data_IF_508191210272
#
_entry.id   IF_508191210272
#
_cell.length_a   1.000
_cell.length_b   1.000
_cell.length_c   1.000
_cell.angle_alpha   90.00
_cell.angle_beta   90.00
_cell.angle_gamma   90.00
#
_symmetry.space_group_name_H-M   'P 1'
#
loop_
_entity.id
_entity.type
_entity.pdbx_description
1 polymer ?
#
# COMPACT_ATOMS: atom_id res chain seq x y z
N UNK A 1 -14.72 16.04 0.76
CA UNK A 1 -14.46 14.75 0.60
C UNK A 1 -15.36 14.46 -0.41
N UNK A 2 -17.13 14.85 -0.12
CA UNK A 2 -17.93 14.28 -0.26
C UNK A 2 -18.10 14.77 -1.79
N UNK A 3 -18.09 16.17 -2.24
CA UNK A 3 -18.33 16.44 -3.33
C UNK A 3 -17.37 15.96 -4.56
N UNK A 4 -16.31 16.04 -3.73
CA UNK A 4 -15.23 15.22 -4.99
C UNK A 4 -15.00 13.66 -5.42
N UNK A 5 -15.85 13.35 -4.38
CA UNK A 5 -16.96 11.42 -4.65
C UNK A 5 -17.68 11.42 -5.69
N UNK A 6 -18.71 12.01 -4.93
CA UNK A 6 -19.91 12.52 -5.89
C UNK A 6 -19.32 12.95 -7.58
N UNK A 7 -18.37 13.98 -7.58
CA UNK A 7 -18.09 13.83 -9.18
C UNK A 7 -17.08 12.77 -9.51
N UNK A 8 -16.49 11.99 -8.64
CA UNK A 8 -15.93 11.05 -9.34
C UNK A 8 -16.80 9.69 -9.70
N UNK A 9 -17.92 10.09 -8.76
CA UNK A 9 -18.67 8.83 -9.09
C UNK A 9 -20.00 8.31 -10.39
N UNK A 10 -20.10 9.65 -11.49
CA UNK A 10 -20.32 10.10 -12.64
C UNK A 10 -19.89 8.25 -13.49
N UNK A 11 -18.23 8.43 -13.12
CA UNK A 11 -17.31 7.57 -13.95
C UNK A 11 -16.23 6.58 -13.08
N UNK A 12 -17.01 5.68 -12.29
CA UNK A 12 -16.35 5.15 -10.96
C UNK A 12 -15.20 4.10 -11.35
N UNK A 13 -15.26 3.85 -12.73
CA UNK A 13 -14.39 2.54 -13.24
C UNK A 13 -13.71 3.47 -14.43
N UNK A 14 -12.36 3.02 -14.61
CA UNK A 14 -11.37 3.61 -16.18
C UNK A 14 -11.83 3.07 -17.35
N UNK A 15 -12.63 2.19 -17.59
CA UNK A 15 -13.59 1.42 -18.95
C UNK A 15 -14.30 2.68 -18.98
N UNK A 16 -14.62 3.42 -18.20
CA UNK A 16 -15.51 5.05 -18.53
C UNK A 16 -15.29 5.82 -19.82
N UNK A 17 -15.67 5.87 -20.33
CA UNK A 17 -14.80 7.31 -21.15
C UNK A 17 -14.78 8.47 -20.32
N UNK A 18 -15.98 9.21 -19.66
CA UNK A 18 -15.38 10.07 -19.04
C UNK A 18 -15.14 10.26 -17.35
N UNK A 19 -13.91 8.72 -17.24
CA UNK A 19 -13.46 8.49 -16.44
C UNK A 19 -12.39 9.58 -15.69
N UNK A 20 -12.00 9.92 -17.07
CA UNK A 20 -10.46 10.32 -17.00
C UNK A 20 -10.78 12.01 -16.76
N UNK A 21 -11.94 12.58 -17.37
CA UNK A 21 -12.46 13.90 -17.55
C UNK A 21 -13.20 14.28 -16.18
N UNK A 22 -13.64 13.36 -15.68
CA UNK A 22 -14.06 13.37 -14.05
C UNK A 22 -12.87 13.73 -13.14
N UNK A 23 -12.28 13.50 -13.11
CA UNK A 23 -10.77 13.37 -12.50
C UNK A 23 -10.23 14.47 -12.80
N UNK A 24 -10.01 14.80 -13.97
CA UNK A 24 -9.92 16.67 -14.53
C UNK A 24 -10.69 17.29 -13.83
N UNK A 25 -11.85 17.42 -13.93
CA UNK A 25 -12.67 18.37 -12.99
C UNK A 25 -12.46 18.65 -11.58
N UNK A 26 -12.47 17.00 -11.10
CA UNK A 26 -12.00 17.07 -9.18
C UNK A 26 -10.56 17.91 -9.04
N UNK A 27 -9.84 17.50 -9.84
CA UNK A 27 -8.04 18.39 -10.04
C UNK A 27 -8.38 19.87 -10.23
N UNK A 28 -9.40 20.22 -11.28
CA UNK A 28 -9.48 21.71 -11.19
C UNK A 28 -10.22 22.33 -10.22
N UNK A 29 -11.14 21.60 -9.52
CA UNK A 29 -11.98 21.85 -8.54
C UNK A 29 -11.41 22.19 -7.03
N UNK A 30 -10.57 20.77 -7.22
CA UNK A 30 -10.07 21.20 -5.56
C UNK A 30 -7.99 21.00 -5.89
N UNK A 31 -7.45 22.04 -6.41
CA UNK A 31 -5.48 22.41 -6.74
C UNK A 31 -5.10 22.15 -5.62
N UNK A 32 -4.01 21.54 -5.59
CA UNK A 32 -3.13 21.76 -4.44
C UNK A 32 -3.44 20.96 -3.27
N UNK A 33 -3.08 19.42 -3.69
CA UNK A 33 -3.11 18.51 -2.38
C UNK A 33 -2.02 18.97 -1.82
N UNK A 34 -2.65 18.68 -0.39
CA UNK A 34 -2.13 18.82 0.51
C UNK A 34 -1.01 17.90 1.56
N UNK A 35 -0.94 16.85 0.44
CA UNK A 35 0.12 15.85 0.30
C UNK A 35 1.02 15.28 -1.18
N UNK A 36 2.06 15.22 -0.91
CA UNK A 36 2.39 14.31 -2.38
C UNK A 36 2.19 12.85 -2.54
N UNK A 37 2.12 12.08 -3.35
CA UNK A 37 1.61 11.21 -4.12
C UNK A 37 2.70 10.42 -5.29
N UNK A 38 3.12 9.23 -5.44
CA UNK A 38 3.74 8.72 -6.36
C UNK A 38 2.64 7.50 -7.33
N UNK A 39 2.58 7.72 -8.28
CA UNK A 39 2.55 6.36 -8.92
C UNK A 39 3.77 5.49 -9.05
N UNK A 40 3.23 4.02 -9.36
CA UNK A 40 4.49 3.38 -10.04
C UNK A 40 3.89 2.67 -10.95
N UNK A 41 3.34 2.92 -12.12
CA UNK A 41 2.54 1.79 -12.91
C UNK A 41 4.11 1.15 -14.17
N UNK A 42 3.00 -0.03 -14.38
CA UNK A 42 4.05 -0.78 -14.96
C UNK A 42 4.08 -0.70 -16.96
N UNK A 43 4.99 -0.71 -17.40
CA UNK A 43 4.77 -1.56 -19.00
C UNK A 43 4.00 -2.44 -19.47
N UNK A 44 4.16 -3.62 -18.65
CA UNK A 44 3.79 -4.71 -18.77
C UNK A 44 2.36 -5.24 -19.05
N UNK A 45 1.39 -4.59 -17.92
CA UNK A 45 -0.09 -4.71 -18.62
C UNK A 45 -0.55 -3.19 -18.86
N UNK A 46 -0.86 -2.94 -20.57
CA UNK A 46 -1.08 -2.19 -21.10
C UNK A 46 -2.80 -1.63 -20.42
N UNK A 47 -3.40 -2.08 -19.52
CA UNK A 47 -4.67 -1.99 -18.39
C UNK A 47 -4.32 -1.18 -17.26
N UNK A 48 -3.35 -1.42 -16.63
CA UNK A 48 -2.83 0.11 -15.51
C UNK A 48 -2.17 0.87 -15.59
N UNK A 49 -3.36 1.60 -16.44
CA UNK A 49 -3.17 3.22 -16.32
C UNK A 49 -2.85 3.93 -15.00
N UNK A 50 -1.65 5.14 -15.06
CA UNK A 50 -1.33 5.38 -13.77
C UNK A 50 -2.55 6.58 -13.32
N UNK A 51 -3.11 6.36 -12.45
CA UNK A 51 -3.68 7.11 -11.42
C UNK A 51 -3.71 9.15 -11.16
N UNK A 52 -4.84 9.41 -12.16
CA UNK A 52 -4.82 11.00 -12.51
C UNK A 52 -4.15 11.65 -11.32
N UNK A 53 -4.70 11.48 -10.49
CA UNK A 53 -4.07 12.35 -8.94
C UNK A 53 -2.66 11.83 -8.08
N UNK A 54 -2.01 11.37 -8.95
CA UNK A 54 -0.37 10.88 -8.59
C UNK A 54 0.00 12.47 -9.05
N UNK A 55 0.86 13.15 -7.97
CA UNK A 55 1.63 14.18 -7.77
C UNK A 55 2.82 14.15 -8.65
N UNK A 56 3.33 12.72 -8.74
CA UNK A 56 4.67 12.37 -9.34
C UNK A 56 4.68 11.01 -9.48
N UNK A 57 4.73 10.60 -10.94
CA UNK A 57 4.72 9.43 -11.61
C UNK A 57 6.37 9.09 -11.63
N UNK A 58 7.03 7.79 -11.46
CA UNK A 58 8.02 6.87 -11.77
C UNK A 58 7.47 5.71 -12.25
N UNK A 59 8.37 5.56 -13.81
CA UNK A 59 7.97 4.66 -14.71
C UNK A 59 8.96 3.54 -14.87
N UNK A 60 9.40 2.10 -14.49
CA UNK A 60 10.46 1.93 -14.79
C UNK A 60 10.07 0.70 -16.12
N UNK A 61 10.88 0.70 -16.88
CA UNK A 61 11.65 -0.08 -18.01
C UNK A 61 11.38 -1.24 -18.01
N UNK A 62 12.37 -2.21 -16.21
CA UNK A 62 12.31 -3.35 -15.87
C UNK A 62 11.48 -3.81 -14.50
N UNK A 63 10.58 -4.91 -15.40
CA UNK A 63 9.51 -4.87 -14.41
C UNK A 63 10.06 -5.38 -12.71
N UNK A 64 10.71 -6.37 -12.70
CA UNK A 64 11.15 -6.52 -11.72
C UNK A 64 11.99 -6.19 -10.66
N UNK A 65 12.36 -4.14 -11.18
CA UNK A 65 13.02 -3.51 -10.06
C UNK A 65 11.48 -3.19 -9.95
N UNK A 66 10.49 -2.93 -10.80
CA UNK A 66 8.99 -1.81 -10.05
C UNK A 66 8.60 -3.08 -8.74
N UNK A 67 8.37 -4.41 -9.23
CA UNK A 67 7.98 -5.16 -8.49
C UNK A 67 8.66 -4.91 -7.13
N UNK A 68 10.10 -4.87 -7.14
CA UNK A 68 10.67 -5.34 -5.96
C UNK A 68 10.86 -3.79 -4.97
N UNK A 69 10.44 -2.27 -5.86
CA UNK A 69 10.66 -1.61 -5.74
C UNK A 69 9.60 -1.14 -4.47
N UNK A 70 8.02 -1.75 -5.00
CA UNK A 70 6.94 -1.04 -4.90
C UNK A 70 6.89 -0.90 -3.45
N UNK A 71 7.44 -2.32 -2.50
CA UNK A 71 6.49 -2.57 -1.19
C UNK A 71 8.60 -2.07 -0.56
N UNK A 72 9.51 -1.90 -1.05
CA UNK A 72 10.68 -1.20 -0.75
C UNK A 72 10.52 -0.26 -0.24
N UNK A 73 10.05 0.96 -1.29
CA UNK A 73 9.75 2.21 -0.38
C UNK A 73 8.53 2.47 0.43
N UNK A 74 8.25 1.71 0.73
CA UNK A 74 6.84 1.66 1.60
C UNK A 74 7.43 1.68 3.41
N UNK A 75 8.12 2.19 3.70
CA UNK A 75 8.82 2.57 4.95
C UNK A 75 7.99 2.65 5.97
N UNK A 76 6.58 3.43 5.83
CA UNK A 76 5.45 3.22 6.65
C UNK A 76 4.59 2.67 6.87
N UNK A 77 4.48 1.29 6.51
CA UNK A 77 3.73 0.55 6.16
C UNK A 77 3.02 0.06 4.76
N UNK A 78 2.04 -1.22 4.46
CA UNK A 78 1.28 -1.03 3.60
C UNK A 78 0.24 -1.90 3.66
N UNK A 79 -0.78 -1.28 2.81
CA UNK A 79 -2.51 -1.28 3.00
C UNK A 79 -3.19 -1.97 2.05
N UNK A 80 -3.23 -3.27 1.96
CA UNK A 80 -3.79 -4.29 0.67
C UNK A 80 -5.27 -4.38 1.23
N UNK A 81 -5.52 -3.45 -0.06
CA UNK A 81 -7.29 -3.10 -0.55
C UNK A 81 -7.52 -4.50 -1.33
N UNK A 82 -9.11 -4.98 -1.42
CA UNK A 82 -9.71 -6.41 -2.29
C UNK A 82 -8.78 -6.02 -3.57
N UNK A 83 -8.40 -6.89 -4.07
CA UNK A 83 -7.50 -7.18 -5.41
C UNK A 83 -7.35 -8.74 -5.58
N UNK A 84 -6.97 -8.96 -6.87
CA UNK A 84 -6.61 -10.23 -7.70
C UNK A 84 -5.22 -10.40 -7.45
N UNK A 85 -4.80 -11.49 -8.31
CA UNK A 85 -3.45 -12.03 -8.52
C UNK A 85 -2.44 -11.29 -8.00
N UNK A 86 -2.21 -10.08 -8.13
CA UNK A 86 -1.31 -9.41 -8.40
C UNK A 86 -1.12 -8.65 -6.98
N UNK A 87 -2.08 -8.82 -6.04
CA UNK A 87 -2.58 -8.62 -4.95
C UNK A 87 -1.93 -9.20 -3.73
N UNK A 88 -2.03 -10.82 -4.40
CA UNK A 88 -1.63 -11.52 -3.63
C UNK A 88 -0.13 -11.75 -3.52
N UNK A 89 1.03 -11.36 -4.73
CA UNK A 89 1.69 -11.60 -4.97
C UNK A 89 2.04 -10.67 -4.26
N UNK A 90 2.19 -9.68 -3.66
CA UNK A 90 2.45 -7.85 -2.94
C UNK A 90 2.54 -8.80 -1.58
N UNK A 91 1.42 -8.90 -1.35
CA UNK A 91 0.79 -9.86 -0.07
C UNK A 91 2.24 -10.33 0.56
N UNK A 92 2.62 -11.71 -0.17
CA UNK A 92 3.46 -12.57 0.01
C UNK A 92 5.15 -12.39 0.03
N UNK A 93 5.15 -10.58 -0.56
CA UNK A 93 6.64 -10.46 -1.40
C UNK A 93 6.93 -9.82 0.07
N UNK A 94 5.82 -8.93 0.80
CA UNK A 94 5.87 -7.96 1.78
C UNK A 94 6.15 -9.07 3.00
N UNK A 95 5.17 -10.13 3.11
CA UNK A 95 5.85 -10.90 4.10
C UNK A 95 6.83 -11.56 4.69
N UNK A 96 7.44 -11.73 3.05
CA UNK A 96 8.58 -12.52 3.33
C UNK A 96 9.69 -11.70 3.60
N UNK A 97 9.52 -10.11 2.60
CA UNK A 97 10.38 -8.76 3.19
C UNK A 97 10.07 -8.48 4.56
N UNK A 98 9.60 -8.66 5.66
CA UNK A 98 8.67 -8.10 6.96
C UNK A 98 9.66 -9.28 7.89
N UNK A 99 9.34 -10.51 7.67
CA UNK A 99 10.15 -12.25 8.48
C UNK A 99 11.21 -11.98 8.32
N UNK A 100 12.24 -11.56 7.27
CA UNK A 100 13.20 -11.63 7.17
C UNK A 100 14.36 -10.23 7.48
N UNK A 101 13.58 -9.39 7.82
CA UNK A 101 13.62 -7.41 7.61
C UNK A 101 14.73 -7.30 6.54
N UNK A 102 14.68 -7.59 5.68
CA UNK A 102 14.68 -7.56 4.28
C UNK A 102 16.21 -6.20 4.12
N UNK A 103 15.30 -4.65 4.60
CA UNK A 103 15.65 -3.55 4.17
C UNK A 103 16.24 -2.61 5.63
N UNK A 104 16.16 -3.75 6.58
CA UNK A 104 16.58 -3.61 8.15
C UNK A 104 15.53 -3.19 9.45
N UNK A 105 14.24 -3.10 8.69
CA UNK A 105 12.58 -3.16 9.36
C UNK A 105 12.40 -4.08 8.75
N UNK A 106 10.86 -4.19 9.71
CA UNK A 106 9.39 -4.80 9.40
C UNK A 106 8.17 -3.87 9.39
N UNK A 107 7.75 -2.93 8.25
CA UNK A 107 6.85 -2.15 8.13
C UNK A 107 5.31 -3.03 8.85
N UNK A 108 4.23 -2.05 9.25
CA UNK A 108 2.88 -2.68 9.16
C UNK A 108 2.35 -3.08 7.55
N UNK A 109 1.42 -4.66 8.25
CA UNK A 109 0.99 -4.88 6.97
C UNK A 109 -0.59 -4.81 7.14
N UNK A 110 -1.38 -3.96 6.88
CA UNK A 110 -2.50 -3.38 7.04
C UNK A 110 -3.65 -3.90 6.24
N UNK A 111 -4.22 -5.07 6.45
CA UNK A 111 -5.63 -5.62 5.46
C UNK A 111 -6.78 -4.84 5.71
N UNK A 112 -7.57 -3.95 4.43
CA UNK A 112 -8.61 -3.53 4.60
C UNK A 112 -9.53 -4.20 4.10
N UNK A 113 -11.23 -4.24 4.34
CA UNK A 113 -11.93 -5.19 4.50
C UNK A 113 -11.99 -6.66 4.98
N UNK A 114 -12.79 -6.71 5.96
CA UNK A 114 -12.29 -7.86 7.15
C UNK A 114 -13.34 -9.09 6.02
N UNK A 115 -14.30 -8.96 5.50
CA UNK A 115 -15.37 -10.55 5.22
C UNK A 115 -14.42 -10.42 4.03
N UNK A 116 -13.44 -9.58 2.76
CA UNK A 116 -12.79 -9.96 1.96
C UNK A 116 -11.66 -11.04 1.99
N UNK A 117 -10.57 -10.55 3.29
CA UNK A 117 -9.60 -11.29 3.64
C UNK A 117 -9.38 -12.41 4.60
N UNK A 118 -10.84 -12.10 5.21
CA UNK A 118 -11.04 -13.70 6.47
C UNK A 118 -12.09 -14.62 5.64
N UNK A 119 -12.55 -14.59 4.52
CA UNK A 119 -14.09 -15.50 4.01
C UNK A 119 -13.76 -15.69 2.59
N UNK A 120 -13.65 -14.31 1.77
CA UNK A 120 -13.45 -14.65 0.34
C UNK A 120 -12.41 -14.83 -0.36
N UNK A 121 -11.07 -14.30 0.51
CA UNK A 121 -9.84 -14.45 -0.02
C UNK A 121 -8.78 -14.73 1.25
N UNK A 122 -9.13 -15.78 2.22
CA UNK A 122 -8.89 -16.28 2.91
C UNK A 122 -6.92 -16.36 3.81
N UNK A 123 -6.48 -15.43 2.99
CA UNK A 123 -4.92 -15.17 3.05
C UNK A 123 -4.49 -14.89 4.91
N UNK A 124 -5.22 -13.35 5.38
CA UNK A 124 -4.87 -12.96 6.63
C UNK A 124 -5.21 -13.88 8.01
N UNK A 125 -5.91 -14.43 8.02
CA UNK A 125 -6.12 -15.88 9.03
C UNK A 125 -4.99 -16.80 8.42
N UNK A 126 -3.96 -17.37 7.39
CA UNK A 126 -2.84 -17.72 6.85
C UNK A 126 -1.85 -17.20 7.91
N UNK A 127 -1.75 -16.45 7.50
CA UNK A 127 -0.83 -15.56 8.00
C UNK A 127 -0.61 -15.15 9.48
N UNK A 128 -2.02 -14.90 9.74
CA UNK A 128 -1.69 -14.74 11.45
C UNK A 128 -1.57 -15.67 12.37
N UNK A 129 -1.96 -16.93 11.80
CA UNK A 129 -1.90 -18.75 12.48
C UNK A 129 -0.47 -18.70 12.25
N UNK A 130 0.03 -18.32 11.51
CA UNK A 130 1.43 -18.53 11.14
C UNK A 130 2.61 -18.15 11.71
N UNK A 131 2.21 -16.69 12.09
CA UNK A 131 2.49 -15.65 12.97
C UNK A 131 2.57 -15.97 14.55
N UNK A 132 1.47 -16.19 14.78
CA UNK A 132 1.32 -16.68 16.13
C UNK A 132 2.00 -17.90 17.11
N UNK A 133 2.04 -18.77 15.76
CA UNK A 133 2.66 -20.38 15.87
C UNK A 133 4.51 -19.85 16.45
N UNK A 134 5.00 -18.87 15.72
CA UNK A 134 5.96 -18.61 15.45
C UNK A 134 6.65 -18.76 14.59
N UNK A 135 6.22 -19.46 13.39
CA UNK A 135 6.42 -19.76 11.79
C UNK A 135 6.91 -18.63 11.32
N UNK A 136 6.66 -17.28 11.40
CA UNK A 136 6.75 -16.26 10.44
C UNK A 136 7.16 -15.25 11.74
N UNK A 137 8.30 -14.41 11.64
CA UNK A 137 8.38 -13.47 12.63
C UNK A 137 8.47 -12.16 11.96
N UNK A 138 8.67 -10.88 13.02
CA UNK A 138 8.58 -9.48 12.90
C UNK A 138 7.41 -9.08 12.15
N UNK A 139 6.38 -9.75 11.83
CA UNK A 139 5.23 -8.93 11.22
C UNK A 139 4.50 -8.45 12.75
N UNK A 140 4.18 -7.26 11.81
CA UNK A 140 3.09 -6.17 12.22
C UNK A 140 1.72 -6.26 11.62
N UNK A 141 0.89 -7.09 11.76
CA UNK A 141 -0.40 -7.12 11.35
C UNK A 141 -1.46 -6.34 11.86
N UNK A 142 -2.29 -6.01 10.84
CA UNK A 142 -3.75 -5.15 10.77
C UNK A 142 -5.06 -5.26 10.31
N UNK A 143 -5.91 -5.75 10.20
CA UNK A 143 -7.12 -6.39 9.83
C UNK A 143 -8.21 -5.23 10.12
N UNK A 144 -8.65 -4.19 9.43
CA UNK A 144 -9.66 -3.04 9.69
C UNK A 144 -10.55 -2.93 8.35
N UNK A 145 -12.03 -2.38 8.89
CA UNK A 145 -13.21 -2.06 7.97
C UNK A 145 -12.94 -0.06 7.68
N UNK A 146 -12.18 0.39 8.44
CA UNK A 146 -12.55 1.79 8.64
C UNK A 146 -10.98 2.30 9.00
N UNK A 147 -11.09 3.74 7.69
CA UNK A 147 -10.04 4.52 7.84
C UNK A 147 -9.15 5.01 9.12
N UNK A 148 -9.72 5.40 10.14
CA UNK A 148 -9.87 5.80 11.20
C UNK A 148 -8.82 4.54 11.67
N UNK A 149 -9.39 3.46 12.44
CA UNK A 149 -8.55 2.33 12.69
C UNK A 149 -6.80 1.53 11.83
N UNK A 150 -7.07 2.35 10.45
CA UNK A 150 -5.67 2.28 9.51
C UNK A 150 -5.02 3.40 10.31
N UNK A 151 -5.15 4.43 10.04
CA UNK A 151 -4.95 5.58 10.71
C UNK A 151 -4.09 5.60 11.86
N UNK A 152 -4.95 5.12 12.94
CA UNK A 152 -4.53 5.24 14.55
C UNK A 152 -3.42 3.96 14.26
N UNK A 153 -3.52 3.04 13.65
CA UNK A 153 -2.74 1.48 13.01
C UNK A 153 -0.96 2.05 13.09
N UNK A 154 -1.38 3.21 11.76
CA UNK A 154 0.09 3.47 11.17
C UNK A 154 0.84 4.61 11.97
N UNK A 155 0.18 5.42 13.22
CA UNK A 155 0.58 6.31 13.84
C UNK A 155 1.18 5.70 15.13
N UNK A 156 0.62 4.51 15.73
CA UNK A 156 1.77 3.72 16.60
C UNK A 156 3.00 3.53 16.23
N UNK A 157 2.82 2.84 15.44
CA UNK A 157 3.95 2.31 14.71
C UNK A 157 5.15 3.19 14.06
N UNK A 158 4.62 4.51 13.48
CA UNK A 158 5.47 5.90 13.72
C UNK A 158 6.55 6.34 14.71
N UNK A 159 5.36 6.39 16.23
CA UNK A 159 6.04 6.59 17.08
C UNK A 159 6.83 5.86 17.93
N UNK A 160 6.82 4.76 17.52
CA UNK A 160 7.87 3.28 18.21
C UNK A 160 8.88 3.24 17.20
N UNK A 161 8.99 3.75 16.02
CA UNK A 161 10.29 3.60 15.01
C UNK A 161 10.92 4.89 15.32
N UNK A 162 10.49 5.91 15.89
CA UNK A 162 10.79 7.26 16.11
C UNK A 162 11.99 7.06 17.60
N UNK A 163 11.42 6.71 18.30
CA UNK A 163 11.81 5.81 19.55
C UNK A 163 12.94 4.92 19.45
N UNK A 164 12.96 3.96 18.20
CA UNK A 164 14.28 2.68 18.25
C UNK A 164 15.26 3.52 17.23
N UNK A 165 14.93 4.71 16.69
CA UNK A 165 16.42 5.75 16.19
C UNK A 165 17.82 5.30 17.04
N UNK A 166 18.80 4.28 16.51
CA UNK A 166 20.00 4.40 17.06
C UNK A 166 21.04 5.10 16.58
N UNK A 167 21.61 5.64 17.53
CA UNK A 167 22.55 6.98 17.56
C UNK A 167 23.40 5.76 17.06
N UNK A 168 24.42 6.55 15.63
CA UNK A 168 25.56 6.17 15.19
C UNK A 168 26.07 5.27 15.09
N UNK A 169 25.73 4.42 13.98
CA UNK A 169 26.86 3.34 13.23
C UNK A 169 28.22 3.09 13.45
N UNK A 170 28.95 2.27 14.28
CA UNK A 170 30.09 1.99 14.41
C UNK A 170 30.96 1.62 13.05
N UNK A 171 32.06 2.27 12.73
CA UNK A 171 32.76 1.74 11.29
C UNK A 171 32.92 0.21 10.93
N UNK A 172 32.29 -0.21 10.08
CA UNK A 172 32.87 -1.95 9.67
C UNK A 172 33.91 -2.62 9.74
N UNK A 173 34.89 -3.91 10.57
CA UNK A 173 35.52 -4.47 10.28
C UNK A 173 35.43 -5.17 9.22
#
# INVERSE_FOLDING_TARGET
LLEAMEMLSVAPAYSDDQWLASAFRVMERFPDPGYESLGIPTWHYGHELPTPFATHIAKYFENSVREEGLLAFAKGGVIFTPGSAGTMQEVFQDLAQNHYESYGYASPMIFLNKLFWREQRPIFPIIREMAERGDLMNLNLGLYDRNEEVLAHLSRFTVSSKATAPGSCPPAR
#
